data_IF_181278742350
#
_entry.id   IF_181278742350
#
_cell.length_a   1.000
_cell.length_b   1.000
_cell.length_c   1.000
_cell.angle_alpha   90.00
_cell.angle_beta   90.00
_cell.angle_gamma   90.00
#
_symmetry.space_group_name_H-M   'P 1'
#
loop_
_entity.id
_entity.type
_entity.pdbx_description
1 polymer ?
#
# COMPACT_ATOMS: atom_id res chain seq x y z
N UNK A 1 20.31 46.43 -46.16
CA UNK A 1 19.40 46.02 -45.25
C UNK A 1 19.10 45.02 -44.64
N UNK A 2 19.18 44.52 -43.75
CA UNK A 2 19.36 43.14 -43.40
C UNK A 2 18.49 42.73 -42.25
N UNK A 3 17.42 41.80 -42.06
CA UNK A 3 16.16 41.92 -41.31
C UNK A 3 16.87 40.61 -40.70
N UNK A 4 17.63 40.66 -39.01
CA UNK A 4 17.72 39.32 -38.60
C UNK A 4 16.53 39.08 -37.76
N UNK A 5 15.64 37.64 -38.00
CA UNK A 5 14.93 37.31 -37.77
C UNK A 5 15.31 36.56 -36.25
N UNK A 6 15.30 37.25 -35.15
CA UNK A 6 15.56 36.47 -33.55
C UNK A 6 14.47 35.43 -33.36
N UNK A 7 14.45 33.96 -33.66
CA UNK A 7 13.88 32.68 -33.31
C UNK A 7 13.76 33.08 -31.94
N UNK A 8 12.87 32.91 -31.07
CA UNK A 8 12.31 32.96 -29.61
C UNK A 8 12.11 31.40 -29.50
N UNK A 9 13.61 30.54 -28.57
CA UNK A 9 13.07 29.29 -28.99
C UNK A 9 12.62 29.34 -27.25
N UNK A 10 10.94 29.09 -27.75
CA UNK A 10 10.53 28.61 -25.52
C UNK A 10 11.08 26.99 -25.47
N UNK A 11 11.72 27.32 -24.54
CA UNK A 11 12.44 26.11 -23.51
C UNK A 11 11.08 25.87 -22.71
N UNK A 12 10.47 25.64 -23.03
CA UNK A 12 9.88 24.92 -22.01
C UNK A 12 9.85 23.80 -21.07
N UNK A 13 10.51 24.20 -19.50
CA UNK A 13 10.82 23.50 -18.03
C UNK A 13 10.05 21.96 -18.71
N UNK A 14 10.89 21.06 -17.94
CA UNK A 14 10.01 19.36 -18.21
C UNK A 14 9.19 19.97 -17.15
N UNK A 15 7.97 19.28 -17.24
CA UNK A 15 6.86 19.62 -16.02
C UNK A 15 7.41 18.28 -15.40
N UNK A 16 8.22 17.82 -14.61
CA UNK A 16 8.34 17.00 -13.51
C UNK A 16 6.59 16.32 -13.31
N UNK A 17 6.00 15.73 -13.41
CA UNK A 17 5.06 15.02 -12.90
C UNK A 17 5.29 14.90 -11.55
N UNK A 18 4.86 15.79 -10.18
CA UNK A 18 4.65 15.67 -9.02
C UNK A 18 3.84 14.38 -8.49
N UNK A 19 5.09 12.89 -8.23
CA UNK A 19 4.62 12.19 -8.02
C UNK A 19 3.57 12.12 -6.79
N UNK A 20 2.91 11.62 -6.35
CA UNK A 20 1.83 12.18 -5.33
C UNK A 20 2.35 11.46 -4.08
N UNK A 21 2.34 12.23 -3.16
CA UNK A 21 2.91 11.74 -1.54
C UNK A 21 2.43 10.53 -1.39
N UNK A 22 3.84 9.62 -0.71
CA UNK A 22 3.23 8.47 0.00
C UNK A 22 2.34 8.83 0.97
N UNK A 23 2.29 7.21 1.33
CA UNK A 23 1.99 7.51 3.18
C UNK A 23 2.59 7.99 4.21
N UNK A 24 4.10 7.39 4.09
CA UNK A 24 5.14 8.12 4.88
C UNK A 24 5.15 9.76 5.06
N UNK A 25 4.83 10.47 3.56
CA UNK A 25 5.12 11.59 3.39
C UNK A 25 3.59 12.30 4.08
N UNK A 26 2.76 11.94 4.00
CA UNK A 26 1.28 12.15 4.92
C UNK A 26 1.73 11.87 6.40
N UNK A 27 2.06 10.88 6.73
CA UNK A 27 2.24 10.89 8.25
C UNK A 27 3.52 11.69 8.84
N UNK A 28 4.45 12.29 7.86
CA UNK A 28 5.45 13.37 8.10
C UNK A 28 4.57 14.59 8.59
N UNK A 29 3.97 14.84 8.03
CA UNK A 29 2.60 16.01 7.44
C UNK A 29 2.08 15.66 8.98
N UNK A 30 1.44 14.89 9.53
CA UNK A 30 1.05 14.62 10.35
C UNK A 30 1.78 14.98 11.49
N UNK A 31 3.04 14.48 12.06
CA UNK A 31 3.82 14.58 13.00
C UNK A 31 4.01 15.65 13.22
N UNK A 32 4.42 16.98 11.88
CA UNK A 32 4.84 18.04 12.00
C UNK A 32 4.29 18.95 12.28
N UNK A 33 2.65 18.99 12.08
CA UNK A 33 1.17 19.96 11.88
C UNK A 33 0.66 19.73 13.36
N UNK A 34 0.81 18.31 14.03
CA UNK A 34 -0.06 17.62 15.05
C UNK A 34 0.74 17.23 15.95
N UNK A 35 1.86 17.07 16.13
CA UNK A 35 3.11 16.84 17.18
C UNK A 35 3.14 15.40 17.08
N UNK A 36 4.57 15.01 17.43
CA UNK A 36 5.01 12.58 17.67
C UNK A 36 4.04 12.71 17.90
N UNK A 37 3.28 12.53 19.12
CA UNK A 37 2.55 12.34 19.74
C UNK A 37 1.69 11.55 18.73
N UNK A 38 0.88 12.20 17.95
CA UNK A 38 -0.03 11.96 17.43
C UNK A 38 -0.22 10.91 16.40
N UNK A 39 1.27 10.29 16.28
CA UNK A 39 1.60 9.13 15.52
C UNK A 39 1.61 8.09 16.21
N UNK A 40 1.33 7.69 17.88
CA UNK A 40 0.95 7.15 18.47
C UNK A 40 -0.53 6.55 18.11
N UNK A 41 -0.99 7.27 17.94
CA UNK A 41 -2.49 7.21 17.98
C UNK A 41 -3.64 6.80 16.41
N UNK A 42 -2.44 6.76 15.73
CA UNK A 42 -3.14 6.42 13.94
C UNK A 42 -3.51 4.91 14.22
N UNK A 43 -4.83 4.93 13.69
CA UNK A 43 -5.36 3.78 13.85
C UNK A 43 -5.66 3.15 12.30
N UNK A 44 -6.17 3.66 11.27
CA UNK A 44 -6.10 3.56 9.41
C UNK A 44 -5.67 4.49 9.16
N UNK A 45 -4.93 4.27 7.87
CA UNK A 45 -4.28 4.55 6.87
C UNK A 45 -4.86 4.29 5.60
N UNK A 46 -5.60 5.19 4.58
CA UNK A 46 -6.46 4.91 3.29
C UNK A 46 -6.25 5.60 2.40
N UNK A 47 -5.97 5.36 1.18
CA UNK A 47 -5.57 6.49 -0.20
C UNK A 47 -6.58 5.44 -1.48
N UNK A 48 -7.13 6.45 -1.96
CA UNK A 48 -7.73 5.56 -3.42
C UNK A 48 -7.46 5.71 -4.67
N UNK A 49 -7.64 4.47 -5.44
CA UNK A 49 -7.02 5.18 -7.06
C UNK A 49 -5.66 5.95 -7.51
N UNK A 50 -5.01 5.20 -6.72
CA UNK A 50 -3.56 5.72 -6.35
C UNK A 50 -3.13 4.57 -8.08
N UNK A 51 -2.17 5.50 -8.68
CA UNK A 51 -1.64 5.15 -9.88
C UNK A 51 0.14 5.84 -10.00
N UNK A 52 0.76 5.53 -9.07
CA UNK A 52 1.29 4.80 -8.22
C UNK A 52 0.43 5.04 -6.78
N UNK A 53 0.58 6.68 -6.44
CA UNK A 53 0.61 6.79 -5.08
C UNK A 53 -1.19 7.01 -5.59
N UNK A 54 -1.96 7.78 -4.41
CA UNK A 54 -3.38 8.32 -4.57
C UNK A 54 -3.17 9.91 -4.60
N UNK A 55 -4.16 10.67 -4.99
CA UNK A 55 -4.40 11.84 -4.88
C UNK A 55 -4.11 12.86 -3.19
N UNK A 56 -5.09 11.85 -2.47
CA UNK A 56 -4.98 12.06 -1.03
C UNK A 56 -4.94 11.24 -0.25
N UNK A 57 -4.45 11.22 0.92
CA UNK A 57 -4.30 9.97 2.00
C UNK A 57 -5.73 10.86 2.74
N UNK A 58 -6.10 9.86 3.51
CA UNK A 58 -7.16 9.66 4.36
C UNK A 58 -6.53 9.06 5.83
N UNK A 59 -6.44 9.61 7.55
CA UNK A 59 -5.77 8.90 8.21
C UNK A 59 -6.33 9.06 9.69
N UNK A 60 -6.83 7.96 9.68
CA UNK A 60 -7.59 8.28 11.36
C UNK A 60 -6.82 7.94 11.99
N UNK A 61 -7.23 9.00 13.40
CA UNK A 61 -6.30 9.28 14.84
C UNK A 61 -7.48 9.11 15.79
N UNK A 62 -6.51 8.64 16.86
CA UNK A 62 -7.78 8.39 18.23
C UNK A 62 -7.30 10.10 18.77
N UNK A 63 -8.89 10.33 19.86
CA UNK A 63 -9.06 11.43 20.24
C UNK A 63 -8.31 11.46 21.56
N UNK A 64 -6.91 11.93 21.82
CA UNK A 64 -6.22 11.67 23.27
C UNK A 64 -7.29 12.27 24.15
N UNK A 65 -8.54 12.79 23.91
CA UNK A 65 -9.68 13.39 25.44
C UNK A 65 -10.51 12.56 25.22
N UNK A 66 -10.52 10.98 24.83
CA UNK A 66 -11.60 9.77 24.78
C UNK A 66 -12.67 10.41 24.21
N UNK A 67 -13.12 10.90 23.08
CA UNK A 67 -14.24 11.52 22.28
C UNK A 67 -14.27 10.93 21.25
N UNK A 68 -13.48 9.66 20.96
CA UNK A 68 -13.47 8.73 19.67
C UNK A 68 -12.54 9.47 18.70
N UNK A 69 -12.69 9.31 17.83
CA UNK A 69 -12.00 9.19 16.40
C UNK A 69 -11.77 10.27 15.78
N UNK A 70 -10.59 10.94 15.03
CA UNK A 70 -10.72 12.29 14.12
C UNK A 70 -10.45 11.59 12.94
N UNK A 71 -10.93 11.70 11.80
CA UNK A 71 -9.98 11.61 10.08
C UNK A 71 -9.68 12.94 9.19
N UNK A 72 -8.25 12.84 9.18
CA UNK A 72 -7.35 13.57 9.10
C UNK A 72 -7.57 13.46 7.27
N UNK A 73 -7.61 14.11 6.15
CA UNK A 73 -7.35 14.16 4.79
C UNK A 73 -6.24 14.85 4.77
N UNK A 74 -4.95 14.21 3.98
CA UNK A 74 -3.78 14.96 3.91
C UNK A 74 -3.43 15.24 2.21
N UNK A 75 -3.30 16.03 1.62
CA UNK A 75 -3.18 16.58 0.10
C UNK A 75 -2.04 17.33 0.28
N UNK A 76 -1.32 17.18 -1.19
CA UNK A 76 -0.28 18.59 -1.94
C UNK A 76 0.80 19.23 -0.42
N UNK A 77 0.84 18.06 0.62
CA UNK A 77 1.74 17.94 1.83
C UNK A 77 1.01 19.13 2.79
N UNK A 78 -0.13 18.83 3.29
CA UNK A 78 -0.72 19.63 3.79
C UNK A 78 -2.08 18.59 4.74
N UNK A 79 -2.21 18.88 5.99
CA UNK A 79 -3.99 19.17 6.25
C UNK A 79 -5.05 19.86 5.70
N UNK A 80 -6.11 19.02 4.39
CA UNK A 80 -6.92 19.38 4.04
C UNK A 80 -8.10 19.88 4.62
N UNK A 81 -8.34 18.60 5.37
CA UNK A 81 -9.41 18.35 6.16
C UNK A 81 -8.98 17.95 7.63
N UNK A 82 -10.17 18.23 8.56
CA UNK A 82 -10.24 17.66 9.68
C UNK A 82 -11.25 17.45 10.69
N UNK A 83 -12.03 16.18 10.20
CA UNK A 83 -13.22 15.82 10.45
C UNK A 83 -13.44 14.60 11.48
N UNK A 84 -14.31 14.47 12.25
CA UNK A 84 -15.09 13.76 13.34
C UNK A 84 -15.09 12.38 11.92
N UNK A 85 -14.24 11.49 12.64
CA UNK A 85 -14.61 9.96 11.66
C UNK A 85 -15.73 9.65 12.03
N UNK A 86 -16.58 8.80 10.62
CA UNK A 86 -17.60 8.19 11.04
C UNK A 86 -17.80 6.95 11.96
N UNK A 87 -19.11 6.79 12.87
CA UNK A 87 -19.22 5.98 13.66
C UNK A 87 -18.78 4.28 13.11
N UNK A 88 -19.17 4.29 11.95
CA UNK A 88 -18.84 2.88 11.43
C UNK A 88 -17.42 2.46 11.14
N UNK A 89 -16.44 2.90 11.40
CA UNK A 89 -15.10 3.06 11.44
C UNK A 89 -14.49 2.39 12.31
N UNK A 90 -15.00 3.58 13.35
CA UNK A 90 -14.93 3.61 15.00
C UNK A 90 -14.95 2.11 15.96
N UNK A 91 -16.04 1.70 15.45
CA UNK A 91 -16.04 0.12 16.13
C UNK A 91 -15.91 -0.88 15.66
N UNK A 92 -15.14 -0.87 14.72
CA UNK A 92 -14.11 -2.33 14.34
C UNK A 92 -12.61 -1.45 14.33
N UNK A 93 -12.37 -0.29 15.01
CA UNK A 93 -10.57 0.02 15.47
C UNK A 93 -10.18 0.57 16.56
N UNK A 94 -11.38 0.67 16.99
CA UNK A 94 -11.14 1.39 18.33
C UNK A 94 -10.17 0.16 19.10
N UNK A 95 -8.67 0.71 19.80
CA UNK A 95 -7.86 0.57 20.40
C UNK A 95 -6.55 -0.50 19.35
N UNK A 96 -7.18 -0.54 18.32
CA UNK A 96 -5.96 -1.13 17.22
C UNK A 96 -5.15 0.28 16.39
N UNK A 97 -3.95 0.92 17.70
CA UNK A 97 -3.44 2.02 16.51
C UNK A 97 -2.40 0.95 16.18
N UNK A 98 -1.81 1.98 15.02
CA UNK A 98 -0.76 1.60 14.30
C UNK A 98 0.39 1.65 15.27
N UNK A 99 1.58 0.54 15.50
CA UNK A 99 2.95 1.27 15.82
C UNK A 99 3.94 1.51 14.68
N UNK A 100 3.56 2.89 14.25
CA UNK A 100 4.44 3.24 13.22
C UNK A 100 5.85 3.27 13.03
N UNK A 101 6.76 3.23 14.35
CA UNK A 101 7.88 2.54 14.37
C UNK A 101 8.04 1.71 13.73
N UNK A 102 7.03 0.40 13.91
CA UNK A 102 7.50 -0.71 13.31
C UNK A 102 7.65 -0.76 11.68
N UNK A 103 6.79 0.16 11.27
CA UNK A 103 6.55 0.15 9.83
C UNK A 103 8.11 0.79 9.08
N UNK A 104 8.29 -0.45 7.95
CA UNK A 104 9.60 -0.77 7.14
C UNK A 104 9.35 -0.73 5.83
N UNK A 105 7.80 -0.48 5.27
CA UNK A 105 7.14 -0.61 4.23
C UNK A 105 6.35 0.74 3.87
N UNK A 106 7.00 1.70 3.16
CA UNK A 106 6.00 2.45 2.67
C UNK A 106 4.67 2.06 1.28
N UNK A 107 3.72 2.95 1.08
CA UNK A 107 2.98 3.02 0.05
C UNK A 107 3.41 2.56 -1.25
N UNK A 108 4.51 3.38 -1.53
CA UNK A 108 5.31 3.00 -2.79
C UNK A 108 5.82 1.52 -2.62
N UNK A 109 6.55 1.13 -1.60
CA UNK A 109 6.58 -0.29 -1.38
C UNK A 109 5.72 -1.57 -1.77
N UNK A 110 4.46 -0.90 -0.87
CA UNK A 110 3.29 -1.75 -1.18
C UNK A 110 2.72 -1.65 -2.47
N UNK A 111 2.62 -0.73 -3.23
CA UNK A 111 2.61 -0.79 -4.97
C UNK A 111 3.22 -1.80 -5.78
N UNK A 112 4.82 -1.63 -4.90
CA UNK A 112 5.71 -2.59 -6.25
C UNK A 112 5.28 -3.66 -5.67
N UNK A 113 4.87 -4.58 -4.35
CA UNK A 113 5.07 -6.23 -3.99
C UNK A 113 3.48 -6.33 -4.87
N UNK A 114 2.46 -5.39 -4.76
CA UNK A 114 0.97 -5.56 -5.74
C UNK A 114 1.29 -5.62 -7.19
N UNK A 115 2.22 -4.74 -8.07
CA UNK A 115 2.18 -4.49 -9.04
C UNK A 115 2.57 -5.94 -9.77
N UNK A 116 3.71 -6.37 -8.59
CA UNK A 116 4.85 -7.64 -9.27
C UNK A 116 3.98 -8.79 -9.00
N UNK A 117 2.68 -9.03 -7.80
CA UNK A 117 1.94 -9.97 -7.50
C UNK A 117 0.98 -10.22 -9.24
N UNK A 118 0.37 -9.02 -9.48
CA UNK A 118 -0.64 -8.54 -10.05
C UNK A 118 0.04 -9.19 -12.01
N UNK A 119 1.26 -8.82 -11.81
CA UNK A 119 2.03 -8.96 -13.43
C UNK A 119 2.62 -10.84 -13.28
N UNK A 120 3.13 -11.70 -12.39
CA UNK A 120 3.07 -13.24 -11.94
C UNK A 120 1.91 -13.70 -12.35
N UNK A 121 0.61 -12.96 -12.18
CA UNK A 121 -0.56 -13.71 -11.96
C UNK A 121 -1.17 -13.22 -12.94
N UNK A 122 -0.83 -12.73 -14.17
CA UNK A 122 -1.17 -12.35 -15.52
C UNK A 122 -2.48 -11.26 -15.31
N UNK A 123 -2.60 -10.77 -14.14
CA UNK A 123 -3.96 -9.89 -13.84
C UNK A 123 -3.48 -8.39 -14.40
N UNK A 124 -4.11 -7.60 -15.20
CA UNK A 124 -4.08 -6.11 -15.60
C UNK A 124 -4.65 -5.58 -14.64
N UNK A 125 -4.35 -4.63 -13.96
CA UNK A 125 -5.06 -3.49 -13.39
C UNK A 125 -4.68 -2.16 -13.58
N UNK A 126 -5.48 -1.03 -13.31
CA UNK A 126 -5.88 0.68 -13.98
C UNK A 126 -4.98 1.19 -12.15
N UNK A 127 -5.60 1.05 -11.11
CA UNK A 127 -5.49 1.53 -9.98
C UNK A 127 -5.52 0.67 -8.99
N UNK A 128 -4.67 1.27 -7.50
CA UNK A 128 -4.70 0.52 -6.43
C UNK A 128 -5.75 1.54 -5.03
N UNK A 129 -6.39 0.79 -4.76
CA UNK A 129 -6.48 1.32 -3.11
C UNK A 129 -5.70 0.99 -1.95
N UNK A 130 -5.37 1.52 -1.28
CA UNK A 130 -4.80 1.83 -0.17
C UNK A 130 -5.15 1.38 1.00
N UNK A 131 -5.23 0.36 2.30
CA UNK A 131 -5.49 0.26 3.77
C UNK A 131 -4.58 -0.11 4.39
N UNK A 132 -3.10 0.72 5.33
CA UNK A 132 -2.67 0.21 6.73
C UNK A 132 -4.06 0.45 7.33
N UNK A 133 -3.79 -1.01 8.49
CA UNK A 133 -4.16 -0.94 9.60
C UNK A 133 -3.40 -2.22 10.19
N UNK A 134 -3.49 -2.17 11.73
CA UNK A 134 -2.82 -3.63 12.65
C UNK A 134 -3.93 -4.77 12.50
N UNK A 135 -3.34 -5.81 11.83
CA UNK A 135 -3.93 -7.33 12.18
C UNK A 135 -4.02 -7.34 14.14
N UNK A 136 -4.63 -8.61 13.33
CA UNK A 136 -5.14 -9.66 15.13
C UNK A 136 -3.87 -9.33 16.24
N UNK A 137 -2.74 -9.62 15.46
CA UNK A 137 -1.65 -9.89 16.42
C UNK A 137 -0.81 -8.77 16.97
N UNK A 138 -1.18 -7.51 16.65
CA UNK A 138 -0.65 -6.34 16.84
C UNK A 138 0.24 -5.67 15.14
N UNK A 139 0.41 -6.51 14.60
CA UNK A 139 1.42 -5.99 12.95
C UNK A 139 1.10 -5.15 12.26
N UNK A 140 1.65 -4.18 12.01
CA UNK A 140 1.03 -3.01 10.93
C UNK A 140 0.86 -4.34 9.56
N UNK A 141 -0.16 -3.91 8.84
CA UNK A 141 -0.66 -4.52 7.58
C UNK A 141 -0.80 -4.08 6.55
N UNK A 142 -0.40 -4.52 5.45
CA UNK A 142 -1.07 -2.97 4.20
C UNK A 142 -1.74 -4.30 3.50
N UNK A 143 -3.03 -3.68 3.11
CA UNK A 143 -4.04 -4.65 2.35
C UNK A 143 -4.46 -3.49 1.02
N UNK A 144 -3.50 -4.20 -0.14
CA UNK A 144 -3.63 -3.42 -1.14
C UNK A 144 -4.28 -3.93 -2.36
N UNK A 145 -5.57 -3.22 -2.82
CA UNK A 145 -6.87 -3.57 -3.66
C UNK A 145 -6.42 -3.07 -4.87
N UNK A 146 -6.27 -4.14 -6.18
CA UNK A 146 -5.75 -3.30 -7.72
C UNK A 146 -7.35 -3.58 -8.06
N UNK A 147 -7.48 -2.75 -9.09
CA UNK A 147 -8.83 -2.52 -9.71
C UNK A 147 -9.00 -2.05 -11.35
N UNK A 148 -9.83 -2.67 -12.03
CA UNK A 148 -9.42 -2.61 -13.40
C UNK A 148 -9.96 -0.78 -13.51
N UNK A 149 -9.65 -0.36 -14.73
CA UNK A 149 -10.41 0.59 -15.28
C UNK A 149 -11.92 0.96 -15.22
N UNK A 150 -12.59 0.10 -14.99
CA UNK A 150 -14.31 0.41 -14.35
C UNK A 150 -14.27 0.01 -12.70
N UNK A 151 -13.53 0.37 -12.25
CA UNK A 151 -12.71 0.10 -10.89
C UNK A 151 -13.92 -0.95 -10.18
N UNK A 152 -13.91 -2.32 -10.71
CA UNK A 152 -13.87 -3.07 -10.12
C UNK A 152 -12.76 -3.76 -9.76
N UNK A 153 -12.54 -4.48 -8.09
CA UNK A 153 -12.01 -5.16 -7.83
C UNK A 153 -11.07 -6.62 -8.62
N UNK A 154 -9.90 -6.36 -8.89
CA UNK A 154 -9.27 -7.74 -9.45
C UNK A 154 -8.21 -8.69 -9.08
N UNK A 155 -7.88 -7.62 -7.61
CA UNK A 155 -7.23 -8.47 -6.73
C UNK A 155 -7.05 -7.69 -5.39
N UNK A 156 -6.48 -8.56 -4.38
CA UNK A 156 -6.41 -7.97 -2.97
C UNK A 156 -4.93 -8.96 -2.56
N UNK A 157 -3.96 -7.74 -2.21
CA UNK A 157 -2.54 -8.39 -1.40
C UNK A 157 -2.85 -7.76 0.05
N UNK A 158 -2.26 -8.79 0.77
CA UNK A 158 -2.49 -8.68 2.36
C UNK A 158 -0.51 -8.83 2.30
N UNK A 159 0.19 -7.24 2.69
CA UNK A 159 1.56 -7.24 3.14
C UNK A 159 1.54 -7.00 4.37
N UNK A 160 3.06 -7.67 4.94
CA UNK A 160 3.23 -7.34 6.35
C UNK A 160 4.01 -6.21 6.32
N UNK A 161 3.66 -4.64 7.03
CA UNK A 161 4.38 -3.12 6.88
C UNK A 161 5.91 -3.68 7.29
N UNK A 162 5.75 -4.53 8.03
CA UNK A 162 7.60 -4.82 8.63
C UNK A 162 8.32 -5.26 7.62
N UNK A 163 8.00 -6.10 6.61
CA UNK A 163 8.72 -7.16 6.13
C UNK A 163 8.55 -7.03 4.63
N UNK A 164 7.51 -6.73 3.85
CA UNK A 164 7.36 -6.40 2.92
C UNK A 164 6.79 -8.00 2.51
N UNK A 165 6.90 -8.70 3.64
CA UNK A 165 6.43 -9.90 3.15
C UNK A 165 4.57 -10.38 3.11
N UNK A 166 4.26 -11.08 0.99
CA UNK A 166 2.92 -10.95 1.38
C UNK A 166 2.28 -12.59 2.20
N UNK A 167 1.45 -11.90 2.57
CA UNK A 167 0.56 -12.91 3.08
C UNK A 167 -0.73 -13.54 3.19
N UNK A 168 -1.36 -13.52 2.46
CA UNK A 168 -2.16 -13.31 1.42
C UNK A 168 -2.60 -12.70 0.05
N UNK A 169 -3.10 -13.50 -0.46
CA UNK A 169 -3.61 -12.55 -1.90
C UNK A 169 -4.98 -13.43 -2.19
N UNK A 170 -6.24 -12.23 -2.63
CA UNK A 170 -7.48 -13.01 -3.15
C UNK A 170 -7.53 -12.47 -4.45
N UNK A 171 -8.73 -13.58 -5.20
CA UNK A 171 -9.04 -12.38 -6.53
C UNK A 171 -8.07 -12.70 -7.70
N UNK A 172 -6.96 -12.69 -7.57
CA UNK A 172 -6.07 -13.05 -8.75
C UNK A 172 -5.64 -14.20 -9.20
N UNK A 173 -5.40 -15.32 -8.73
CA UNK A 173 -5.92 -16.71 -9.08
C UNK A 173 -7.23 -17.00 -9.52
N UNK A 174 -7.15 -17.76 -10.78
CA UNK A 174 -8.77 -17.91 -10.93
C UNK A 174 -9.38 -18.83 -9.44
N UNK A 175 -10.11 -18.55 -8.69
CA UNK A 175 -10.66 -18.77 -7.35
C UNK A 175 -10.18 -20.06 -6.50
N UNK A 176 -8.41 -19.63 -6.25
CA UNK A 176 -7.99 -20.39 -5.17
C UNK A 176 -7.29 -19.63 -4.27
N UNK A 177 -7.43 -19.72 -3.11
CA UNK A 177 -7.33 -18.99 -1.77
C UNK A 177 -5.59 -19.71 -1.22
N UNK A 178 -4.77 -19.28 -0.73
CA UNK A 178 -3.71 -20.10 0.25
C UNK A 178 -3.85 -21.06 0.89
N UNK A 179 -5.35 -21.26 1.65
CA UNK A 179 -5.96 -22.05 1.96
C UNK A 179 -6.24 -23.19 1.65
N UNK A 180 -6.86 -23.25 0.35
CA UNK A 180 -7.13 -24.10 -0.62
C UNK A 180 -5.76 -24.66 -1.01
N UNK A 181 -4.74 -24.26 -1.06
CA UNK A 181 -3.23 -25.03 -1.41
C UNK A 181 -2.43 -26.12 -0.32
N UNK A 182 -2.67 -25.25 1.07
CA UNK A 182 -2.43 -25.76 1.93
C UNK A 182 -3.39 -27.23 2.74
N UNK A 183 -4.62 -26.73 2.84
CA UNK A 183 -5.45 -27.53 3.35
C UNK A 183 -5.84 -29.02 2.63
N UNK A 184 -5.73 -28.95 1.55
CA UNK A 184 -5.78 -30.47 0.59
C UNK A 184 -4.78 -31.47 -0.03
N UNK A 185 -3.89 -31.35 1.40
CA UNK A 185 -2.74 -32.11 1.43
C UNK A 185 -2.87 -33.23 2.83
N UNK A 186 -3.72 -33.04 3.06
CA UNK A 186 -4.14 -33.80 4.95
C UNK A 186 -4.80 -35.02 4.17
N UNK A 187 -5.46 -34.91 3.06
CA UNK A 187 -5.75 -35.98 2.70
C UNK A 187 -5.21 -36.43 1.17
N UNK A 188 -4.01 -37.90 1.53
CA UNK A 188 -3.48 -38.54 0.97
C UNK A 188 -3.87 -38.86 -0.47
N UNK A 189 -5.12 -38.85 -1.09
CA UNK A 189 -5.63 -39.28 -2.11
C UNK A 189 -6.43 -38.03 -2.91
N UNK A 190 -5.52 -37.86 -4.01
CA UNK A 190 -5.49 -37.71 -5.39
C UNK A 190 -5.15 -37.36 -6.38
N UNK A 191 -4.60 -38.37 -7.52
CA UNK A 191 -3.84 -38.20 -8.43
C UNK A 191 -4.81 -37.75 -9.40
N UNK A 192 -5.49 -36.52 -9.13
CA UNK A 192 -5.92 -36.05 -10.05
C UNK A 192 -5.13 -35.17 -11.62
N UNK A 193 -5.87 -34.47 -12.95
CA UNK A 193 -5.24 -34.51 -13.85
C UNK A 193 -4.66 -33.03 -13.96
N UNK A 194 -5.08 -32.41 -12.38
CA UNK A 194 -5.09 -31.03 -12.09
C UNK A 194 -3.47 -30.62 -11.28
N UNK A 195 -3.09 -31.97 -10.26
CA UNK A 195 -1.67 -31.76 -9.96
C UNK A 195 -0.57 -31.08 -10.86
N UNK A 196 -0.57 -30.69 -11.78
CA UNK A 196 0.54 -29.93 -12.60
C UNK A 196 0.40 -28.66 -12.07
N UNK A 197 -1.08 -28.37 -12.03
CA UNK A 197 -1.23 -26.76 -12.09
C UNK A 197 -1.35 -26.32 -10.72
N UNK A 198 -1.82 -27.17 -9.70
CA UNK A 198 -1.13 -26.79 -8.37
C UNK A 198 -0.10 -26.48 -7.84
N UNK A 199 0.57 -27.47 -8.61
CA UNK A 199 2.24 -27.49 -8.21
C UNK A 199 2.80 -25.72 -8.83
N UNK A 200 2.34 -25.55 -9.93
CA UNK A 200 3.12 -24.65 -10.83
C UNK A 200 2.44 -23.54 -10.29
N UNK A 201 1.44 -22.82 -9.50
CA UNK A 201 1.07 -21.41 -8.45
C UNK A 201 1.63 -22.10 -7.37
N UNK A 202 1.92 -23.04 -6.32
CA UNK A 202 2.87 -23.27 -5.21
C UNK A 202 4.32 -22.69 -5.74
N UNK A 203 4.92 -23.15 -6.80
CA UNK A 203 6.69 -22.81 -7.35
C UNK A 203 6.23 -21.35 -7.51
N UNK A 204 5.63 -20.39 -8.29
CA UNK A 204 5.11 -19.07 -8.56
C UNK A 204 5.04 -18.67 -7.23
N UNK A 205 4.31 -18.67 -6.25
CA UNK A 205 4.22 -18.12 -5.10
C UNK A 205 5.72 -18.24 -4.27
N UNK A 206 6.06 -19.21 -4.18
CA UNK A 206 7.43 -19.32 -3.43
C UNK A 206 8.26 -18.36 -4.21
N UNK A 207 8.35 -18.29 -5.42
CA UNK A 207 9.08 -17.39 -6.00
C UNK A 207 8.85 -16.02 -6.46
N UNK A 208 7.41 -15.70 -6.28
CA UNK A 208 7.06 -14.42 -6.14
C UNK A 208 7.26 -13.86 -4.70
N UNK A 209 7.50 -14.69 -3.23
CA UNK A 209 7.68 -13.93 -2.48
C UNK A 209 9.23 -14.14 -1.97
N UNK A 210 10.19 -15.30 -2.52
CA UNK A 210 11.75 -15.16 -2.68
C UNK A 210 11.91 -13.67 -3.33
N UNK A 211 11.42 -13.58 -4.29
CA UNK A 211 11.88 -12.13 -4.99
C UNK A 211 11.19 -10.70 -4.96
N UNK A 212 10.24 -10.69 -4.05
CA UNK A 212 9.51 -10.10 -3.61
C UNK A 212 10.49 -9.17 -2.20
N UNK A 213 11.25 -10.25 -1.40
CA UNK A 213 12.00 -10.13 -0.45
C UNK A 213 13.45 -9.74 -1.58
N UNK A 214 14.23 -9.70 -2.39
CA UNK A 214 14.76 -9.19 -2.88
C UNK A 214 15.04 -7.69 -3.28
N UNK A 215 13.35 -7.67 -3.95
CA UNK A 215 13.00 -6.18 -3.95
C UNK A 215 13.00 -5.54 -2.62
N UNK A 216 12.63 -5.95 -1.89
CA UNK A 216 11.96 -5.04 -0.68
C UNK A 216 13.68 -4.67 -0.12
N UNK A 217 14.74 -5.59 -0.60
CA UNK A 217 16.18 -5.18 0.49
C UNK A 217 16.44 -4.28 -0.50
N UNK A 218 16.01 -3.90 -1.77
CA UNK A 218 16.87 -2.96 -2.79
C UNK A 218 15.86 -1.65 -2.35
N UNK A 219 14.59 -1.46 -2.00
CA UNK A 219 13.92 -0.73 -1.47
C UNK A 219 14.06 -0.07 -0.21
N UNK A 220 14.68 -0.93 0.51
CA UNK A 220 15.07 -0.22 1.83
C UNK A 220 16.16 0.08 2.45
N UNK A 221 16.81 -0.25 0.84
CA UNK A 221 18.30 0.05 1.20
C UNK A 221 18.68 1.91 0.83
N UNK A 222 17.74 2.03 -0.23
CA UNK A 222 17.46 3.30 -0.54
C UNK A 222 17.03 4.19 0.61
N UNK A 223 16.17 3.62 1.54
CA UNK A 223 14.65 4.40 2.49
C UNK A 223 15.77 4.77 3.77
N UNK A 224 16.63 3.69 3.73
CA UNK A 224 17.57 4.13 5.72
C UNK A 224 18.23 5.32 5.14
N UNK A 225 19.13 5.42 3.76
CA UNK A 225 19.57 6.94 3.52
C UNK A 225 19.22 7.81 3.23
N UNK A 226 17.69 7.83 2.97
CA UNK A 226 16.80 9.12 3.13
C UNK A 226 16.34 9.56 4.71
N UNK A 227 16.20 8.57 5.55
CA UNK A 227 15.75 8.68 7.42
C UNK A 227 16.67 9.23 7.69
N UNK A 228 17.99 8.92 7.65
CA UNK A 228 19.35 9.49 8.22
C UNK A 228 20.23 10.74 7.49
N UNK A 229 19.05 11.19 7.01
CA UNK A 229 19.41 12.47 5.89
C UNK A 229 19.04 13.66 6.96
N UNK A 230 17.51 13.32 7.59
CA UNK A 230 16.82 14.46 8.56
C UNK A 230 17.77 14.57 9.89
#
# INVERSE_FOLDING_TARGET
MWRVWVGLLLLAPPVWAEENATAYEALRVVGGELGRDALHQIVLITGTKGDPQPEKWKIVVEDPQGRGVRELQIADGKIDSDDQADRDLAGSTEGATIDVSRLNLDSSGAYAVASHTAEASHTGFATADYTLRTDDRGEPMWIVTLRNRSSHPVGTIYIGGTRGTVKRTEGMFAGATMEDVENDYDSDEERGPFSGVKRRIKDTFHRTQEEARDMFERVKRSFTDFINRG
#
